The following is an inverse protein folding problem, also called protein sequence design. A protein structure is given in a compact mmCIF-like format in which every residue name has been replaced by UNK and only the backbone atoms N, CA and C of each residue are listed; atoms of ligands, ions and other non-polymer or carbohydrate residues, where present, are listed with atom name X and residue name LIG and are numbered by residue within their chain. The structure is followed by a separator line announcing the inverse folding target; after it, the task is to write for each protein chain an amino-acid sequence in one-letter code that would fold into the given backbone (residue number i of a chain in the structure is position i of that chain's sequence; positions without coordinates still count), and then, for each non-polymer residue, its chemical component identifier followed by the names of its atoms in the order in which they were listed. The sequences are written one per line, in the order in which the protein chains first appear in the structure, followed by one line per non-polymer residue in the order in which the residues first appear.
data_IF_546440596125
#
_entry.id   IF_546440596125
#
_cell.length_a   1.000
_cell.length_b   1.000
_cell.length_c   1.000
_cell.angle_alpha   90.00
_cell.angle_beta   90.00
_cell.angle_gamma   90.00
#
_symmetry.space_group_name_H-M   'P 1'
#
loop_
_entity.id
_entity.type
_entity.pdbx_description
1 polymer ?
#
# COMPACT_ATOMS: atom_id res chain seq x y z
N UNK A 1 -6.06 -7.01 -84.10
CA UNK A 1 -6.76 -7.08 -83.09
C UNK A 1 -6.33 -7.83 -82.10
N UNK A 2 -5.97 -6.98 -80.75
CA UNK A 2 -5.47 -7.02 -79.43
C UNK A 2 -5.75 -8.38 -79.04
N UNK A 3 -5.06 -9.13 -77.93
CA UNK A 3 -4.42 -10.12 -77.50
C UNK A 3 -5.26 -9.57 -76.03
N UNK A 4 -6.03 -10.82 -76.16
CA UNK A 4 -6.51 -11.50 -74.40
C UNK A 4 -5.74 -10.77 -73.45
N UNK A 5 -6.34 -9.96 -72.46
CA UNK A 5 -5.92 -9.58 -71.07
C UNK A 5 -6.15 -10.71 -69.90
N UNK A 6 -5.03 -11.06 -69.11
CA UNK A 6 -4.65 -11.54 -68.20
C UNK A 6 -5.71 -11.27 -66.65
N UNK A 7 -7.20 -11.27 -66.76
CA UNK A 7 -7.35 -10.94 -65.15
C UNK A 7 -7.08 -11.62 -63.94
N UNK A 8 -6.71 -10.48 -63.38
CA UNK A 8 -5.46 -11.10 -62.09
C UNK A 8 -6.87 -11.29 -61.18
N UNK A 9 -7.28 -12.06 -60.19
CA UNK A 9 -8.19 -12.62 -59.41
C UNK A 9 -7.24 -11.94 -58.27
N UNK A 10 -7.40 -10.80 -57.66
CA UNK A 10 -7.34 -10.11 -56.38
C UNK A 10 -8.15 -10.41 -55.82
N UNK A 11 -7.95 -11.99 -54.90
CA UNK A 11 -7.94 -12.09 -53.65
C UNK A 11 -7.97 -11.03 -52.47
N UNK A 12 -9.26 -10.88 -52.16
CA UNK A 12 -9.44 -10.12 -50.95
C UNK A 12 -9.15 -10.70 -50.14
N UNK A 13 -8.30 -10.61 -49.44
CA UNK A 13 -8.21 -10.93 -47.79
C UNK A 13 -8.54 -10.35 -46.57
N UNK A 14 -9.77 -11.12 -46.06
CA UNK A 14 -10.51 -9.88 -44.89
C UNK A 14 -9.37 -9.20 -44.46
N UNK A 15 -10.14 -7.87 -44.41
CA UNK A 15 -9.17 -6.60 -43.71
C UNK A 15 -9.36 -7.34 -42.36
N UNK A 16 -8.71 -7.70 -41.56
CA UNK A 16 -8.55 -7.94 -40.14
C UNK A 16 -8.55 -6.48 -39.28
N UNK A 17 -9.56 -5.46 -39.65
CA UNK A 17 -10.10 -4.39 -38.65
C UNK A 17 -10.00 -4.73 -37.12
N UNK A 18 -8.62 -4.86 -36.49
CA UNK A 18 -8.86 -4.45 -35.12
C UNK A 18 -9.77 -4.01 -34.72
N UNK A 19 -10.91 -4.26 -34.49
CA UNK A 19 -11.78 -3.12 -33.74
C UNK A 19 -10.91 -2.68 -32.60
N UNK A 20 -10.57 -0.81 -32.68
CA UNK A 20 -10.11 0.04 -32.44
C UNK A 20 -9.98 0.15 -30.51
N UNK A 21 -11.34 -1.27 -30.14
CA UNK A 21 -11.41 -1.47 -28.51
C UNK A 21 -12.14 -3.25 -28.78
N UNK A 22 -11.70 -3.37 -27.59
CA UNK A 22 -12.25 -4.86 -27.26
C UNK A 22 -13.28 -4.70 -26.20
N UNK A 23 -14.60 -5.77 -26.61
CA UNK A 23 -15.60 -5.33 -26.01
C UNK A 23 -15.57 -6.22 -24.73
N UNK A 24 -16.57 -5.84 -23.53
CA UNK A 24 -16.87 -6.60 -22.52
C UNK A 24 -17.72 -7.48 -22.40
N UNK A 25 -17.95 -8.04 -22.05
CA UNK A 25 -19.56 -9.31 -21.69
C UNK A 25 -20.46 -8.25 -21.04
N UNK A 26 -21.49 -7.80 -21.39
CA UNK A 26 -22.84 -7.47 -21.35
C UNK A 26 -23.82 -8.13 -19.86
N UNK A 27 -23.80 -7.67 -18.92
CA UNK A 27 -25.09 -8.35 -17.82
C UNK A 27 -25.89 -7.35 -18.16
N UNK A 28 -27.20 -7.70 -17.89
CA UNK A 28 -28.63 -7.22 -17.91
C UNK A 28 -28.90 -7.40 -16.67
N UNK A 29 -27.97 -8.19 -15.87
CA UNK A 29 -28.57 -8.68 -14.47
C UNK A 29 -28.77 -7.27 -13.91
N UNK A 30 -29.87 -7.42 -13.08
CA UNK A 30 -30.24 -6.19 -11.82
C UNK A 30 -29.39 -6.23 -10.67
N UNK A 31 -28.82 -5.09 -10.13
CA UNK A 31 -28.15 -4.90 -8.62
C UNK A 31 -28.53 -3.26 -7.98
N UNK A 32 -28.77 -4.00 -6.74
CA UNK A 32 -29.16 -2.56 -6.13
C UNK A 32 -28.46 -2.89 -4.63
N UNK A 33 -27.65 -1.46 -4.48
CA UNK A 33 -26.77 -1.09 -3.51
C UNK A 33 -27.44 -0.72 -2.26
N UNK A 34 -27.63 -1.20 -1.34
CA UNK A 34 -27.95 -1.34 -0.02
C UNK A 34 -27.17 -0.46 1.35
N UNK A 35 -27.24 0.30 1.80
CA UNK A 35 -26.84 0.94 2.99
C UNK A 35 -27.21 1.25 4.27
N UNK A 36 -26.78 0.67 5.39
CA UNK A 36 -27.05 0.75 6.48
C UNK A 36 -27.46 1.93 7.45
N UNK A 37 -27.42 3.27 6.77
CA UNK A 37 -27.91 4.66 6.64
C UNK A 37 -29.31 4.69 5.87
N UNK A 38 -30.03 3.37 5.46
CA UNK A 38 -31.25 3.72 4.56
C UNK A 38 -31.11 3.49 3.26
N UNK A 39 -29.86 4.00 2.78
CA UNK A 39 -30.34 4.68 1.15
C UNK A 39 -30.60 3.39 0.11
N UNK A 40 -30.35 3.31 -0.54
CA UNK A 40 -30.43 2.09 -1.78
C UNK A 40 -30.42 2.73 -3.25
N UNK A 41 -29.05 2.10 -3.42
CA UNK A 41 -28.98 2.73 -5.32
C UNK A 41 -29.48 1.72 -6.30
N UNK A 42 -30.43 1.74 -7.51
CA UNK A 42 -30.43 0.56 -8.40
C UNK A 42 -29.50 0.69 -9.24
N UNK A 43 -28.95 0.12 -9.94
CA UNK A 43 -28.30 -0.31 -11.22
C UNK A 43 -27.79 -1.56 -11.68
N UNK A 44 -27.08 -2.07 -12.23
CA UNK A 44 -26.95 -3.32 -13.40
C UNK A 44 -25.73 -3.52 -12.75
N UNK A 45 -25.83 -4.82 -12.44
CA UNK A 45 -24.73 -5.91 -12.02
C UNK A 45 -23.25 -6.02 -13.28
N UNK A 46 -22.23 -5.77 -12.87
CA UNK A 46 -20.87 -6.39 -13.74
C UNK A 46 -20.01 -7.19 -12.68
N UNK A 47 -19.08 -7.64 -13.16
CA UNK A 47 -18.34 -8.75 -12.81
C UNK A 47 -19.07 -10.04 -12.14
N UNK A 48 -19.07 -10.58 -10.84
CA UNK A 48 -18.96 -11.86 -10.36
C UNK A 48 -20.82 -11.77 -9.66
N UNK A 49 -21.89 -12.66 -10.22
CA UNK A 49 -23.47 -12.88 -10.07
C UNK A 49 -23.39 -13.29 -8.59
N UNK A 50 -22.77 -12.58 -7.21
CA UNK A 50 -22.87 -13.04 -5.81
C UNK A 50 -23.17 -11.89 -5.50
N UNK A 51 -23.82 -11.29 -4.33
CA UNK A 51 -24.24 -10.66 -3.34
C UNK A 51 -23.33 -10.82 -2.10
N UNK A 52 -22.51 -9.47 -1.91
CA UNK A 52 -21.39 -9.21 -0.61
C UNK A 52 -22.07 -8.09 -0.10
N UNK A 53 -21.33 -8.36 1.52
CA UNK A 53 -21.40 -7.21 2.71
C UNK A 53 -20.12 -6.50 2.31
N UNK A 54 -19.68 -5.29 2.88
CA UNK A 54 -18.79 -4.69 3.53
C UNK A 54 -19.03 -3.29 3.70
N UNK A 55 -17.59 -2.94 4.17
CA UNK A 55 -17.35 -1.30 4.67
C UNK A 55 -17.50 -0.76 3.60
N UNK A 56 -18.52 0.28 2.94
CA UNK A 56 -18.63 1.37 2.21
C UNK A 56 -17.67 2.42 2.11
N UNK A 57 -16.52 2.70 1.18
CA UNK A 57 -15.85 3.83 0.98
C UNK A 57 -15.52 4.16 -0.28
N UNK A 58 -15.12 5.29 -0.80
CA UNK A 58 -15.00 6.00 -1.60
C UNK A 58 -13.78 6.59 -2.03
N UNK A 59 -13.13 6.39 -3.39
CA UNK A 59 -12.03 7.41 -3.65
C UNK A 59 -11.54 7.68 -4.66
N UNK A 60 -11.09 9.12 -4.44
CA UNK A 60 -11.20 9.96 -5.49
C UNK A 60 -9.79 10.39 -6.08
N UNK A 61 -9.44 9.07 -6.48
CA UNK A 61 -8.68 8.69 -7.64
C UNK A 61 -9.28 8.35 -9.08
N UNK A 62 -8.42 9.37 -10.01
CA UNK A 62 -8.98 9.82 -11.19
C UNK A 62 -8.72 8.40 -12.31
N UNK A 63 -7.27 8.21 -12.24
CA UNK A 63 -6.80 6.59 -12.47
C UNK A 63 -6.65 5.56 -11.60
N UNK A 64 -5.72 4.71 -12.16
CA UNK A 64 -5.60 3.51 -11.27
C UNK A 64 -6.31 2.38 -10.10
N UNK A 65 -7.49 2.17 -11.15
CA UNK A 65 -8.46 1.58 -10.87
C UNK A 65 -8.21 0.02 -10.65
N UNK A 66 -6.97 -0.41 -11.11
CA UNK A 66 -6.63 -1.90 -11.07
C UNK A 66 -5.74 -2.29 -9.45
N UNK A 67 -4.36 -1.11 -9.60
CA UNK A 67 -3.91 -0.63 -8.30
C UNK A 67 -4.59 -0.38 -7.27
N UNK A 68 -5.15 0.55 -7.40
CA UNK A 68 -6.61 0.54 -6.27
C UNK A 68 -7.39 -0.79 -5.65
N UNK A 69 -7.68 -1.16 -6.83
CA UNK A 69 -8.51 -2.69 -6.45
C UNK A 69 -7.74 -3.93 -5.86
N UNK A 70 -6.37 -3.52 -6.12
CA UNK A 70 -5.43 -4.68 -5.78
C UNK A 70 -4.39 -3.94 -4.53
N UNK A 71 -4.80 -3.11 -4.14
CA UNK A 71 -4.89 -2.61 -2.37
C UNK A 71 -5.07 -3.53 -1.89
N UNK A 72 -4.09 -4.30 -0.99
CA UNK A 72 -5.13 -4.65 0.52
C UNK A 72 -5.43 -4.11 1.77
N UNK A 73 -4.93 -2.93 1.89
CA UNK A 73 -6.05 -1.84 2.40
C UNK A 73 -7.67 -1.64 2.30
N UNK A 74 -8.27 -2.20 1.41
CA UNK A 74 -9.29 -2.18 0.70
C UNK A 74 -10.12 -3.40 1.20
N UNK A 75 -9.52 -4.71 2.04
CA UNK A 75 -10.20 -5.75 2.13
C UNK A 75 -11.24 -5.94 3.02
N UNK A 76 -12.29 -6.29 2.47
CA UNK A 76 -13.39 -6.02 3.34
C UNK A 76 -14.34 -4.87 2.92
N UNK A 77 -13.75 -3.89 1.98
CA UNK A 77 -14.94 -2.63 1.38
C UNK A 77 -15.11 -2.83 0.38
N UNK A 78 -16.11 -2.13 -0.06
CA UNK A 78 -16.90 -1.75 -1.23
C UNK A 78 -16.27 -0.79 -1.69
N UNK A 79 -15.57 -0.29 -2.54
CA UNK A 79 -15.33 0.74 -3.28
C UNK A 79 -15.59 1.24 -4.17
N UNK A 80 -16.11 2.50 -4.03
CA UNK A 80 -16.85 3.82 -4.23
C UNK A 80 -15.95 4.64 -5.50
N UNK A 81 -15.89 4.00 -6.38
CA UNK A 81 -15.15 5.43 -7.52
C UNK A 81 -15.76 6.63 -7.86
N UNK A 82 -15.15 7.81 -7.65
CA UNK A 82 -15.83 9.22 -7.68
C UNK A 82 -15.79 9.34 -9.13
N UNK A 83 -14.63 9.06 -9.86
CA UNK A 83 -14.75 9.03 -11.58
C UNK A 83 -15.22 8.27 -11.63
N UNK A 84 -16.17 9.22 -12.82
CA UNK A 84 -17.72 8.21 -13.34
C UNK A 84 -17.05 7.30 -15.09
N UNK A 85 -15.78 7.41 -15.34
CA UNK A 85 -16.04 6.79 -16.45
C UNK A 85 -14.87 5.70 -15.63
N UNK A 86 -15.34 4.37 -15.89
CA UNK A 86 -14.15 3.38 -15.32
C UNK A 86 -14.41 1.81 -15.78
N UNK A 87 -12.61 1.33 -15.83
CA UNK A 87 -12.59 0.23 -16.88
C UNK A 87 -11.85 0.85 -18.11
N UNK A 88 -12.42 2.20 -18.63
CA UNK A 88 -11.47 1.89 -19.91
C UNK A 88 -10.05 1.74 -20.88
N UNK A 89 -9.70 1.90 -19.88
CA UNK A 89 -7.74 0.99 -20.33
C UNK A 89 -7.93 -0.55 -19.88
N UNK A 90 -9.28 -0.84 -19.90
CA UNK A 90 -9.05 -2.91 -19.47
C UNK A 90 -8.06 -2.80 -18.06
N UNK A 91 -7.53 -4.45 -18.02
CA UNK A 91 -6.83 -4.40 -16.95
C UNK A 91 -5.76 -5.47 -17.44
N UNK A 92 -4.40 -5.37 -17.03
CA UNK A 92 -3.48 -5.74 -17.46
C UNK A 92 -2.73 -7.38 -16.88
N UNK A 93 -1.80 -8.10 -17.99
CA UNK A 93 -1.86 -8.81 -17.48
C UNK A 93 -1.10 -8.87 -16.10
N UNK A 94 -1.17 -9.21 -14.42
CA UNK A 94 -0.63 -8.94 -13.00
C UNK A 94 -0.09 -9.99 -12.88
N UNK A 95 1.37 -10.41 -14.39
CA UNK A 95 2.44 -11.22 -14.08
C UNK A 95 3.82 -10.14 -14.21
N UNK A 96 4.78 -10.32 -13.67
CA UNK A 96 6.01 -9.60 -13.93
C UNK A 96 6.60 -10.55 -14.85
N UNK A 97 7.11 -9.27 -15.81
CA UNK A 97 8.50 -10.16 -16.78
C UNK A 97 9.33 -11.45 -16.22
N UNK A 98 9.52 -12.28 -16.90
CA UNK A 98 10.50 -13.67 -16.31
C UNK A 98 12.28 -12.67 -15.95
N UNK A 99 12.46 -11.83 -16.98
CA UNK A 99 13.50 -10.72 -16.75
C UNK A 99 13.65 -9.52 -15.86
N UNK A 100 12.59 -9.64 -15.04
CA UNK A 100 12.50 -8.45 -14.10
C UNK A 100 12.53 -8.58 -12.66
N UNK A 101 13.49 -7.27 -12.43
CA UNK A 101 14.22 -7.32 -11.12
C UNK A 101 12.76 -6.87 -10.00
N UNK A 102 11.02 -7.29 -10.54
CA UNK A 102 10.35 -6.99 -9.88
C UNK A 102 9.88 -8.08 -8.55
N UNK A 103 8.75 -8.33 -8.29
CA UNK A 103 7.88 -8.97 -6.68
C UNK A 103 6.75 -9.91 -7.49
N UNK A 104 7.04 -10.21 -8.48
CA UNK A 104 6.20 -11.18 -9.55
C UNK A 104 4.89 -11.19 -9.98
N UNK A 105 4.47 -9.68 -9.83
CA UNK A 105 3.30 -8.88 -10.01
C UNK A 105 3.58 -7.52 -10.36
N UNK A 106 2.69 -7.20 -11.68
CA UNK A 106 2.68 -5.62 -11.82
C UNK A 106 1.66 -4.52 -10.61
N UNK A 107 0.49 -5.37 -10.58
CA UNK A 107 -0.05 -4.00 -9.71
C UNK A 107 0.18 -4.55 -8.09
N UNK A 108 -0.58 -4.22 -7.11
CA UNK A 108 -0.31 -3.91 -5.53
C UNK A 108 -0.49 -5.46 -5.02
N UNK A 109 -1.04 -6.14 -5.48
CA UNK A 109 -1.26 -7.72 -4.65
C UNK A 109 -1.40 -8.30 -6.05
N UNK A 110 -1.46 -9.89 -5.57
CA UNK A 110 -1.74 -11.17 -6.61
C UNK A 110 -3.42 -11.05 -6.94
N UNK A 111 -4.10 -9.96 -6.62
CA UNK A 111 -5.30 -10.51 -6.89
C UNK A 111 -6.52 -9.19 -6.04
N UNK A 112 -7.46 -8.98 -6.66
CA UNK A 112 -8.41 -8.36 -6.07
C UNK A 112 -8.53 -8.49 -4.84
N UNK A 113 -9.24 -6.90 -4.10
CA UNK A 113 -8.56 -7.12 -2.57
C UNK A 113 -10.23 -6.55 -2.26
N UNK A 114 -10.43 -5.68 -2.82
CA UNK A 114 -12.11 -4.96 -2.33
C UNK A 114 -13.04 -6.06 -2.64
N UNK A 115 -13.88 -5.85 -1.67
CA UNK A 115 -15.59 -6.86 -1.71
C UNK A 115 -16.00 -6.64 -2.91
N UNK A 116 -16.47 -5.50 -3.20
CA UNK A 116 -17.57 -4.91 -4.30
C UNK A 116 -16.45 -3.79 -4.73
N UNK A 117 -17.11 -3.45 -5.96
CA UNK A 117 -16.68 -2.32 -6.98
C UNK A 117 -17.83 -1.25 -7.45
N UNK A 118 -18.54 -0.09 -7.52
CA UNK A 118 -19.56 1.16 -7.45
C UNK A 118 -19.01 1.72 -8.34
N UNK A 119 -19.59 1.90 -9.40
CA UNK A 119 -19.15 3.01 -10.60
C UNK A 119 -20.39 3.74 -10.81
N UNK A 120 -20.27 4.50 -11.82
CA UNK A 120 -21.00 5.80 -12.28
C UNK A 120 -21.34 4.81 -13.82
N UNK A 121 -20.66 4.84 -14.57
CA UNK A 121 -20.63 4.05 -15.75
C UNK A 121 -19.45 3.22 -16.01
N UNK A 122 -19.41 2.22 -16.64
CA UNK A 122 -18.15 0.71 -16.22
C UNK A 122 -18.14 0.90 -17.53
N UNK A 123 -16.95 1.00 -18.36
CA UNK A 123 -16.54 0.71 -19.88
C UNK A 123 -17.09 -0.75 -20.27
N UNK A 124 -17.98 -0.63 -21.14
CA UNK A 124 -18.29 -1.95 -22.25
C UNK A 124 -17.45 -2.66 -23.11
N UNK A 125 -16.08 -1.09 -23.23
CA UNK A 125 -15.22 -1.46 -24.67
C UNK A 125 -14.18 -1.14 -23.86
N UNK A 126 -12.86 -1.65 -24.33
CA UNK A 126 -11.54 -1.09 -23.21
C UNK A 126 -10.56 -0.88 -24.38
N UNK A 127 -9.71 0.23 -24.14
CA UNK A 127 -8.55 0.26 -25.41
C UNK A 127 -7.25 0.68 -24.63
N UNK A 128 -6.49 0.02 -24.33
CA UNK A 128 -4.62 0.17 -24.01
C UNK A 128 -3.56 -0.66 -24.75
N UNK A 129 -3.30 -0.41 -24.60
CA UNK A 129 -1.67 -1.38 -25.37
C UNK A 129 -1.11 -2.86 -24.45
N UNK A 130 -1.30 -2.30 -23.06
CA UNK A 130 -1.31 -3.56 -21.84
C UNK A 130 -2.63 -4.24 -22.12
N UNK A 131 -3.96 -3.96 -22.35
CA UNK A 131 -4.65 -4.36 -21.38
C UNK A 131 -5.16 -5.75 -22.48
N UNK A 132 -5.01 -6.91 -21.49
CA UNK A 132 -5.33 -8.12 -21.90
C UNK A 132 -7.12 -8.33 -21.43
N UNK A 133 -8.27 -7.97 -20.73
CA UNK A 133 -8.98 -8.46 -20.29
C UNK A 133 -9.98 -7.05 -20.14
N UNK A 134 -11.32 -7.35 -20.52
CA UNK A 134 -12.16 -6.42 -19.37
C UNK A 134 -11.84 -6.02 -18.27
N UNK A 135 -12.37 -4.72 -17.24
CA UNK A 135 -12.57 -4.97 -15.43
C UNK A 135 -14.01 -5.76 -15.20
N UNK A 136 -14.93 -5.93 -16.44
CA UNK A 136 -16.09 -7.05 -15.57
C UNK A 136 -15.70 -8.52 -15.76
N UNK A 137 -14.67 -8.98 -17.16
CA UNK A 137 -14.19 -9.98 -16.95
C UNK A 137 -13.51 -10.71 -15.76
N UNK A 138 -12.73 -9.56 -15.17
CA UNK A 138 -11.71 -9.60 -14.07
C UNK A 138 -12.10 -9.61 -12.88
N UNK A 139 -13.56 -8.39 -12.89
CA UNK A 139 -14.15 -9.02 -11.42
C UNK A 139 -14.46 -10.40 -11.60
N UNK A 140 -15.75 -10.54 -12.47
CA UNK A 140 -16.03 -12.08 -12.48
C UNK A 140 -14.88 -13.49 -12.11
N UNK A 141 -14.29 -13.33 -12.74
CA UNK A 141 -12.57 -14.17 -12.68
C UNK A 141 -11.84 -14.28 -11.00
N UNK A 142 -11.69 -13.18 -10.58
CA UNK A 142 -11.84 -12.74 -9.11
C UNK A 142 -12.96 -12.89 -7.98
N UNK A 143 -14.29 -13.62 -8.39
CA UNK A 143 -15.38 -13.14 -7.78
C UNK A 143 -15.97 -12.20 -6.95
N UNK A 144 -15.50 -10.81 -7.73
CA UNK A 144 -15.71 -9.86 -7.07
C UNK A 144 -17.00 -9.12 -7.83
N UNK A 145 -18.24 -9.01 -7.05
CA UNK A 145 -19.37 -8.18 -8.24
C UNK A 145 -19.13 -6.49 -7.83
N UNK A 146 -19.85 -6.09 -8.69
CA UNK A 146 -19.75 -4.88 -9.13
C UNK A 146 -21.23 -4.26 -9.44
N UNK A 147 -21.61 -2.88 -9.27
CA UNK A 147 -22.68 -2.54 -10.03
C UNK A 147 -22.31 -0.72 -10.57
N UNK A 148 -22.89 -0.90 -11.85
CA UNK A 148 -23.24 0.17 -12.64
C UNK A 148 -24.30 1.17 -12.77
N UNK A 149 -24.35 2.48 -13.08
CA UNK A 149 -25.64 2.95 -13.27
C UNK A 149 -26.17 3.98 -12.39
N UNK A 150 -25.32 4.14 -11.61
CA UNK A 150 -25.58 4.39 -9.85
C UNK A 150 -24.81 5.72 -9.39
N UNK A 151 -25.61 6.79 -8.70
CA UNK A 151 -24.97 8.27 -9.01
C UNK A 151 -23.89 8.07 -7.71
N UNK A 152 -22.71 7.75 -7.64
CA UNK A 152 -21.21 7.61 -7.05
C UNK A 152 -21.42 9.00 -6.43
N UNK A 153 -21.59 10.38 -6.89
CA UNK A 153 -21.55 11.82 -6.30
C UNK A 153 -22.67 11.77 -5.47
N UNK A 154 -23.44 10.97 -5.25
CA UNK A 154 -24.93 11.32 -4.27
C UNK A 154 -23.96 10.30 -3.12
N UNK A 155 -23.64 8.76 -3.30
CA UNK A 155 -23.03 8.28 -2.16
C UNK A 155 -21.87 9.03 -1.18
N UNK A 156 -21.05 9.49 -2.35
CA UNK A 156 -19.58 10.28 -1.72
C UNK A 156 -19.97 10.88 -0.80
N UNK A 157 -20.99 12.03 -1.35
CA UNK A 157 -21.51 13.21 -0.18
C UNK A 157 -21.92 12.37 0.66
N UNK A 158 -23.00 11.70 0.55
CA UNK A 158 -23.41 10.68 2.36
C UNK A 158 -22.00 10.52 2.83
N UNK A 159 -21.44 9.43 2.34
CA UNK A 159 -20.14 9.01 3.06
C UNK A 159 -19.37 10.14 3.38
N UNK A 160 -18.88 11.24 3.06
CA UNK A 160 -18.41 12.36 3.34
C UNK A 160 -19.40 12.84 4.57
N UNK A 161 -20.44 13.27 4.64
CA UNK A 161 -21.53 13.68 5.40
C UNK A 161 -21.64 13.08 6.71
N UNK A 162 -21.73 11.78 6.62
CA UNK A 162 -21.89 10.89 7.54
C UNK A 162 -20.58 9.79 7.95
N UNK A 163 -19.86 9.59 7.23
CA UNK A 163 -18.63 8.98 7.82
C UNK A 163 -18.96 7.68 6.84
N UNK A 164 -18.20 6.53 7.04
CA UNK A 164 -17.96 5.33 6.58
C UNK A 164 -19.39 4.31 6.63
N UNK A 165 -20.02 3.86 5.83
CA UNK A 165 -21.31 3.32 6.28
C UNK A 165 -21.04 1.71 5.76
N UNK A 166 -21.60 0.77 6.47
CA UNK A 166 -21.76 -0.86 5.98
C UNK A 166 -22.57 -0.72 5.27
N UNK A 167 -22.72 -1.39 3.79
CA UNK A 167 -23.22 -1.50 2.80
C UNK A 167 -23.46 -3.07 2.13
N UNK A 168 -24.71 -3.39 1.54
CA UNK A 168 -24.59 -4.91 0.87
C UNK A 168 -24.84 -4.19 -0.84
N UNK A 169 -23.90 -4.85 -1.58
CA UNK A 169 -24.44 -5.26 -2.77
C UNK A 169 -25.24 -6.09 -3.40
N UNK A 170 -26.51 -6.44 -3.71
CA UNK A 170 -27.03 -7.44 -3.95
C UNK A 170 -27.44 -7.43 -5.30
N UNK A 171 -27.46 -8.20 -5.72
CA UNK A 171 -27.04 -9.04 -7.39
C UNK A 171 -28.12 -10.22 -7.86
N UNK A 172 -28.86 -9.62 -9.13
CA UNK A 172 -29.68 -11.22 -9.80
C UNK A 172 -31.35 -10.65 -8.95
N UNK A 173 -31.09 -12.00 -8.22
CA UNK A 173 -32.72 -12.34 -7.98
C UNK A 173 -32.52 -11.60 -6.20
N UNK A 174 -31.06 -10.90 -5.40
CA UNK A 174 -31.07 -10.79 -4.42
C UNK A 174 -31.80 -9.26 -4.62
N UNK A 175 -31.42 -8.26 -5.86
CA UNK A 175 -31.63 -6.87 -6.12
C UNK A 175 -33.28 -6.39 -5.81
N UNK A 176 -34.28 -7.90 -6.07
CA UNK A 176 -35.30 -7.07 -5.81
C UNK A 176 -35.38 -7.52 -4.31
N UNK A 177 -34.96 -8.15 -3.37
CA UNK A 177 -35.16 -8.06 -1.83
C UNK A 177 -34.98 -6.89 -1.45
N UNK A 178 -35.87 -6.89 -0.14
CA UNK A 178 -35.44 -5.54 0.75
C UNK A 178 -34.35 -5.02 1.03
N UNK A 179 -33.96 -4.46 1.59
CA UNK A 179 -33.09 -3.57 2.07
C UNK A 179 -32.23 -4.54 3.79
N UNK A 180 -31.15 -5.17 3.56
CA UNK A 180 -31.45 -5.44 4.89
C UNK A 180 -31.32 -5.10 6.56
N UNK A 181 -32.04 -5.73 7.24
CA UNK A 181 -31.90 -5.20 8.88
C UNK A 181 -30.94 -4.59 9.31
N UNK A 182 -30.93 -3.63 9.87
CA UNK A 182 -29.12 -2.89 10.57
C UNK A 182 -28.31 -4.13 11.43
N UNK A 183 -28.70 -5.09 11.66
CA UNK A 183 -27.80 -6.24 12.58
C UNK A 183 -27.44 -7.36 11.25
N UNK A 184 -27.97 -7.72 10.29
CA UNK A 184 -27.67 -8.71 9.17
C UNK A 184 -26.12 -7.91 8.36
N UNK A 185 -25.99 -6.43 8.38
CA UNK A 185 -24.54 -6.14 7.82
C UNK A 185 -23.69 -6.46 8.94
N UNK A 186 -22.79 -7.37 7.60
CA UNK A 186 -20.94 -7.32 8.10
C UNK A 186 -20.49 -6.37 8.13
N UNK A 187 -19.60 -6.12 9.68
CA UNK A 187 -18.91 -5.12 10.00
C UNK A 187 -17.21 -5.60 9.64
N UNK A 188 -16.40 -5.32 8.63
CA UNK A 188 -15.18 -6.16 8.46
C UNK A 188 -14.34 -5.40 9.81
N UNK A 189 -14.77 -4.14 10.49
CA UNK A 189 -13.54 -3.32 11.13
C UNK A 189 -13.58 -4.24 12.78
N UNK A 190 -14.93 -5.36 13.08
CA UNK A 190 -14.27 -6.19 14.06
C UNK A 190 -13.18 -7.17 14.12
N UNK A 191 -12.73 -7.92 12.30
CA UNK A 191 -11.90 -8.76 12.57
C UNK A 191 -10.61 -8.02 12.28
N UNK A 192 -9.82 -8.68 12.55
CA UNK A 192 -8.12 -8.46 12.10
C UNK A 192 -7.92 -8.82 10.66
N UNK A 193 -8.52 -7.91 10.04
CA UNK A 193 -7.52 -8.00 8.57
C UNK A 193 -6.65 -8.18 8.24
N UNK A 194 -5.64 -7.72 8.68
CA UNK A 194 -4.27 -7.78 8.92
C UNK A 194 -3.91 -8.95 8.65
N UNK A 195 -4.46 -9.93 9.87
CA UNK A 195 -4.39 -11.50 9.58
C UNK A 195 -4.60 -11.68 8.15
N UNK A 196 -6.08 -11.69 7.84
CA UNK A 196 -5.80 -12.52 6.69
C UNK A 196 -5.10 -11.55 5.29
N UNK A 197 -4.77 -10.94 5.21
CA UNK A 197 -3.69 -10.17 4.05
C UNK A 197 -2.51 -10.20 4.60
N UNK A 198 -1.83 -10.55 5.36
CA UNK A 198 -0.25 -10.83 5.90
C UNK A 198 0.46 -12.28 5.01
N UNK A 199 1.30 -12.04 5.12
CA UNK A 199 1.93 -13.65 4.64
C UNK A 199 2.25 -14.65 5.76
N UNK A 200 1.92 -15.56 5.51
CA UNK A 200 1.93 -17.06 6.65
C UNK A 200 3.30 -17.42 6.61
N UNK A 201 4.59 -17.00 6.13
CA UNK A 201 5.73 -17.35 6.24
C UNK A 201 6.91 -16.37 6.01
N UNK A 202 7.80 -16.14 6.19
CA UNK A 202 8.72 -15.65 5.81
C UNK A 202 9.64 -15.88 4.15
N UNK A 203 9.98 -14.74 3.60
CA UNK A 203 10.22 -15.17 1.99
C UNK A 203 11.05 -14.27 1.72
N UNK A 204 11.94 -13.84 0.97
CA UNK A 204 13.33 -13.27 0.53
C UNK A 204 13.09 -12.99 -0.65
N UNK A 205 13.48 -11.25 -0.91
CA UNK A 205 13.15 -11.11 -2.13
C UNK A 205 14.76 -9.98 -2.69
N UNK A 206 15.42 -10.51 -3.87
CA UNK A 206 16.82 -10.00 -4.22
C UNK A 206 17.66 -10.32 -3.15
N UNK A 207 18.06 -11.27 -3.11
CA UNK A 207 18.87 -12.63 -2.10
C UNK A 207 20.06 -11.52 -2.22
N UNK A 208 20.59 -11.07 -3.57
CA UNK A 208 21.79 -10.14 -3.45
C UNK A 208 21.84 -8.89 -2.92
N UNK A 209 20.97 -8.37 -2.79
CA UNK A 209 21.08 -7.15 -2.23
C UNK A 209 22.34 -6.70 -1.18
N UNK A 210 22.51 -5.34 -0.82
CA UNK A 210 23.51 -5.33 0.25
C UNK A 210 23.01 -4.52 1.33
N UNK A 211 22.32 -4.18 1.36
CA UNK A 211 21.48 -3.73 2.54
C UNK A 211 20.10 -4.76 2.80
N UNK A 212 20.24 -5.35 4.16
CA UNK A 212 19.52 -6.37 4.72
C UNK A 212 18.16 -5.53 4.93
N UNK A 213 16.95 -5.60 4.72
CA UNK A 213 16.22 -5.19 5.24
C UNK A 213 14.75 -5.99 5.69
N UNK A 214 14.11 -5.84 6.75
CA UNK A 214 13.17 -6.76 7.11
C UNK A 214 11.86 -5.89 6.92
N UNK A 215 10.97 -6.65 6.69
CA UNK A 215 9.07 -5.97 6.30
C UNK A 215 8.37 -6.70 7.25
N UNK A 216 7.83 -5.88 7.52
CA UNK A 216 6.47 -6.21 8.51
C UNK A 216 5.46 -6.05 7.65
N UNK A 217 4.67 -7.48 7.40
CA UNK A 217 3.70 -7.36 6.06
C UNK A 217 2.53 -7.47 7.02
N UNK A 218 1.97 -6.05 7.03
CA UNK A 218 0.43 -5.24 7.20
C UNK A 218 -0.46 -5.97 6.22
N UNK A 219 -0.15 -6.48 5.00
CA UNK A 219 -0.89 -5.89 3.97
C UNK A 219 0.08 -5.45 3.11
N UNK A 220 1.25 -5.29 2.35
CA UNK A 220 2.22 -4.93 1.89
C UNK A 220 2.07 -4.87 0.48
N UNK A 221 2.00 -3.74 0.07
CA UNK A 221 1.71 -3.19 -1.44
C UNK A 221 2.79 -4.36 -2.07
N UNK A 222 2.89 -4.05 -3.37
CA UNK A 222 3.91 -4.38 -4.12
C UNK A 222 5.01 -3.57 -4.48
N UNK A 223 4.08 -2.57 -4.37
CA UNK A 223 5.72 -1.88 -5.01
C UNK A 223 6.46 -0.96 -3.67
N UNK A 224 5.67 -1.20 -2.94
CA UNK A 224 6.66 -1.32 -1.03
C UNK A 224 8.20 -1.72 -1.41
N UNK A 225 7.91 -3.42 -1.37
CA UNK A 225 9.03 -4.22 -1.74
C UNK A 225 9.67 -3.84 -3.30
N UNK A 226 8.58 -3.46 -4.05
CA UNK A 226 9.49 -3.38 -4.93
C UNK A 226 10.90 -1.77 -5.58
N UNK A 227 10.71 -0.77 -4.51
CA UNK A 227 10.61 -0.03 -4.39
C UNK A 227 12.19 -0.12 -3.21
N UNK A 228 11.79 -0.90 -2.54
CA UNK A 228 13.18 -1.38 -2.06
C UNK A 228 14.33 -2.17 -2.55
N UNK A 229 13.53 -2.79 -3.02
CA UNK A 229 14.73 -4.06 -4.33
C UNK A 229 15.37 -3.14 -5.24
N UNK A 230 14.59 -1.97 -5.68
CA UNK A 230 15.25 -1.19 -6.81
C UNK A 230 16.27 -0.57 -6.03
N UNK A 231 16.39 -0.03 -5.02
CA UNK A 231 17.56 0.45 -4.49
C UNK A 231 18.68 -0.53 -3.83
N UNK A 232 18.13 -1.41 -4.41
CA UNK A 232 19.81 -2.68 -4.21
C UNK A 232 19.40 -3.23 -2.47
N UNK A 233 18.30 -2.92 -1.70
CA UNK A 233 17.52 -3.66 -0.76
C UNK A 233 17.87 -5.51 -0.91
N UNK A 234 18.55 -6.41 -0.03
CA UNK A 234 17.65 -8.07 0.18
C UNK A 234 16.69 -7.56 1.44
N UNK A 235 15.48 -7.79 0.69
CA UNK A 235 14.30 -7.91 1.36
C UNK A 235 13.85 -9.54 2.12
N UNK A 236 13.71 -9.16 3.21
CA UNK A 236 13.10 -10.38 4.02
C UNK A 236 11.67 -10.04 4.38
N UNK A 237 10.82 -10.80 3.81
CA UNK A 237 8.74 -10.22 4.07
C UNK A 237 8.52 -11.04 5.14
N UNK A 238 8.37 -10.43 6.54
CA UNK A 238 8.07 -11.25 7.89
C UNK A 238 6.45 -11.21 7.99
N UNK A 239 5.47 -12.41 8.61
CA UNK A 239 4.44 -12.03 9.29
C UNK A 239 3.75 -10.72 10.09
N UNK A 240 2.76 -10.20 10.05
CA UNK A 240 2.40 -9.09 10.68
C UNK A 240 2.90 -9.09 12.30
N UNK A 241 3.04 -10.30 12.75
CA UNK A 241 3.00 -10.81 14.36
C UNK A 241 4.36 -11.62 14.19
N UNK A 242 5.24 -11.07 13.57
CA UNK A 242 6.47 -12.26 13.91
C UNK A 242 7.17 -11.32 14.62
N UNK A 243 7.65 -12.07 15.42
CA UNK A 243 8.65 -11.15 16.84
C UNK A 243 10.20 -10.97 16.08
N UNK A 244 9.84 -9.84 15.72
CA UNK A 244 11.36 -9.30 14.65
C UNK A 244 12.71 -9.63 15.79
N UNK A 245 12.34 -9.08 16.89
CA UNK A 245 13.22 -8.63 18.09
C UNK A 245 14.53 -10.24 18.13
N UNK A 246 13.76 -11.39 17.92
CA UNK A 246 14.81 -12.75 17.79
C UNK A 246 16.25 -12.44 16.88
N UNK A 247 15.43 -12.08 15.51
CA UNK A 247 16.42 -12.33 14.29
C UNK A 247 16.96 -10.63 13.41
N UNK A 248 16.39 -9.58 14.38
CA UNK A 248 16.82 -7.90 14.31
C UNK A 248 18.14 -8.00 13.68
N UNK A 249 19.57 -8.76 14.74
CA UNK A 249 20.78 -8.41 14.56
C UNK A 249 21.23 -8.54 12.95
N UNK A 250 20.03 -9.52 12.49
CA UNK A 250 20.06 -10.13 10.57
C UNK A 250 20.40 -8.95 10.02
N UNK A 251 19.46 -8.09 10.27
CA UNK A 251 19.15 -6.82 9.49
C UNK A 251 19.96 -5.49 9.77
N UNK A 252 20.11 -4.76 8.42
CA UNK A 252 20.59 -3.57 8.30
C UNK A 252 19.42 -1.71 8.51
N UNK A 253 18.08 -2.71 8.86
CA UNK A 253 16.88 -1.72 8.59
C UNK A 253 15.57 -2.48 8.99
N UNK A 254 14.41 -1.71 9.52
CA UNK A 254 13.50 -2.58 10.02
C UNK A 254 12.24 -1.93 8.76
N UNK A 255 11.20 -2.23 8.22
CA UNK A 255 10.37 -1.71 7.36
C UNK A 255 8.63 -2.08 7.88
N UNK A 256 7.95 -1.29 8.17
CA UNK A 256 6.60 -1.19 8.08
C UNK A 256 5.79 -1.17 7.42
N UNK A 257 4.74 -2.42 6.98
CA UNK A 257 4.10 -1.93 5.64
C UNK A 257 2.68 -0.88 5.86
N UNK A 258 2.04 -0.95 4.80
CA UNK A 258 0.50 -0.25 4.99
C UNK A 258 -0.31 -2.30 5.00
N UNK A 259 -1.30 -1.77 5.75
CA UNK A 259 -2.81 -2.49 5.81
C UNK A 259 -3.99 -2.05 5.48
N UNK A 260 -4.95 -3.09 5.82
CA UNK A 260 -6.49 -2.78 5.85
C UNK A 260 -6.12 -2.73 8.02
N UNK A 261 -7.80 -1.77 8.09
CA UNK A 261 -8.38 -2.61 9.14
C UNK A 261 -8.07 -1.23 10.56
N UNK A 262 -8.26 -1.77 11.31
CA UNK A 262 -8.14 -1.25 13.11
C UNK A 262 -6.47 -1.51 13.89
N UNK A 263 -5.89 -0.19 13.90
CA UNK A 263 -4.46 -1.05 14.18
C UNK A 263 -4.79 -1.59 15.47
N UNK A 264 -5.79 -1.27 16.92
CA UNK A 264 -5.93 -1.71 17.62
C UNK A 264 -6.23 -3.22 17.35
N UNK A 265 -6.48 -3.92 16.37
CA UNK A 265 -6.25 -5.58 16.17
C UNK A 265 -4.25 -6.02 16.57
N UNK A 266 -3.42 -5.09 16.08
CA UNK A 266 -2.25 -4.91 15.85
C UNK A 266 -1.59 -4.46 16.79
N UNK A 267 -1.86 -4.81 18.03
CA UNK A 267 -1.43 -4.34 19.52
C UNK A 267 0.12 -5.27 19.75
N UNK A 268 -0.07 -6.27 19.71
CA UNK A 268 1.30 -7.50 19.41
C UNK A 268 2.51 -6.74 19.02
N UNK A 269 2.20 -6.30 17.70
CA UNK A 269 3.38 -6.09 16.52
C UNK A 269 3.58 -4.44 17.61
N UNK A 270 2.76 -3.49 17.96
CA UNK A 270 3.05 -2.43 18.55
C UNK A 270 3.99 -2.35 19.74
N UNK A 271 3.36 -3.59 20.64
CA UNK A 271 4.47 -3.69 21.53
C UNK A 271 5.57 -5.05 21.30
N UNK A 272 5.97 -4.96 20.66
CA UNK A 272 7.25 -6.20 19.57
C UNK A 272 8.14 -4.80 19.51
N UNK A 273 7.31 -3.66 18.70
CA UNK A 273 8.14 -2.75 18.30
C UNK A 273 8.93 -1.88 19.60
N UNK A 274 7.82 -1.70 20.50
CA UNK A 274 8.16 -1.15 21.70
C UNK A 274 9.53 -1.15 21.95
N UNK A 275 9.66 -2.58 22.13
CA UNK A 275 10.69 -3.24 22.90
C UNK A 275 12.08 -3.35 21.91
N UNK A 276 11.85 -3.44 20.21
CA UNK A 276 12.82 -2.81 19.00
C UNK A 276 13.51 -1.54 19.12
N UNK A 277 12.56 -0.56 19.77
CA UNK A 277 13.03 0.83 19.30
C UNK A 277 13.86 1.26 21.52
N UNK A 278 13.54 0.47 21.79
CA UNK A 278 14.40 0.60 23.16
C UNK A 278 15.75 -0.22 22.86
N UNK A 279 15.99 -1.35 22.18
CA UNK A 279 17.26 -2.16 22.54
C UNK A 279 17.88 -2.11 20.81
N UNK A 280 17.22 -1.69 19.71
CA UNK A 280 18.01 -1.68 18.61
C UNK A 280 17.80 -0.15 17.85
N UNK A 281 19.33 0.44 17.26
CA UNK A 281 19.38 1.65 17.12
C UNK A 281 19.61 2.10 15.64
N UNK A 282 18.94 0.71 14.89
CA UNK A 282 19.19 1.03 13.28
C UNK A 282 17.90 1.69 12.60
N UNK A 283 17.76 1.90 11.42
CA UNK A 283 16.72 2.77 10.69
C UNK A 283 15.56 1.79 10.97
N UNK A 284 14.66 2.81 10.88
CA UNK A 284 13.30 2.35 11.09
C UNK A 284 11.81 2.87 10.07
N UNK A 285 11.28 2.38 9.48
CA UNK A 285 10.49 3.17 8.65
C UNK A 285 9.37 2.72 8.30
N UNK A 286 8.16 3.45 8.85
CA UNK A 286 6.61 2.98 8.52
C UNK A 286 6.25 3.42 7.37
N UNK A 287 5.10 3.29 6.93
CA UNK A 287 4.33 3.28 5.84
C UNK A 287 2.32 3.02 6.51
N UNK A 288 1.54 4.12 6.74
CA UNK A 288 0.15 3.83 6.30
C UNK A 288 -0.17 2.99 8.16
N UNK A 289 -0.39 1.89 7.83
CA UNK A 289 -0.64 0.91 8.96
C UNK A 289 0.66 1.12 10.07
N UNK A 290 1.71 0.81 9.15
CA UNK A 290 3.25 0.84 9.81
C UNK A 290 3.37 2.33 10.70
N UNK A 291 3.36 3.67 10.00
CA UNK A 291 3.36 4.69 10.80
C UNK A 291 2.29 4.84 11.83
N UNK A 292 0.81 3.71 11.74
CA UNK A 292 -0.03 4.15 13.05
C UNK A 292 0.59 2.78 13.91
N UNK A 293 1.12 2.09 13.93
CA UNK A 293 2.25 0.50 14.74
C UNK A 293 3.35 1.62 15.20
N UNK A 294 3.68 2.22 14.70
CA UNK A 294 5.02 2.89 15.55
C UNK A 294 4.80 4.36 16.20
N UNK A 295 3.53 4.63 15.95
CA UNK A 295 2.70 5.60 16.79
C UNK A 295 2.79 5.37 18.22
N UNK A 296 2.08 4.02 17.88
CA UNK A 296 1.45 3.24 18.96
C UNK A 296 2.59 2.66 19.84
N UNK A 297 3.22 2.34 19.33
CA UNK A 297 4.51 1.78 20.12
C UNK A 297 5.33 2.99 20.77
N UNK A 298 5.66 4.38 20.08
CA UNK A 298 5.88 5.17 21.20
C UNK A 298 4.92 6.10 22.01
N UNK A 299 3.25 5.66 22.31
CA UNK A 299 2.65 6.17 23.17
C UNK A 299 1.71 6.72 22.51
N UNK A 300 1.61 6.85 21.28
CA UNK A 300 0.08 8.18 20.96
C UNK A 300 -1.02 6.58 21.17
N UNK A 301 -2.42 7.23 20.80
CA UNK A 301 -3.10 6.66 20.13
C UNK A 301 -3.27 6.92 18.84
N UNK A 302 -4.73 5.70 18.47
CA UNK A 302 -5.25 5.79 17.44
C UNK A 302 -6.80 5.89 17.14
N UNK A 303 -7.38 6.88 16.40
CA UNK A 303 -8.55 7.14 16.40
C UNK A 303 -9.29 6.80 14.93
N UNK A 304 -10.39 6.20 15.04
CA UNK A 304 -11.23 6.58 13.65
C UNK A 304 -11.86 7.90 13.11
N UNK A 305 -11.59 8.37 11.88
CA UNK A 305 -11.70 9.41 11.38
C UNK A 305 -13.55 9.23 10.54
N UNK A 306 -14.03 10.25 10.46
CA UNK A 306 -15.43 10.42 10.04
C UNK A 306 -15.50 9.72 8.80
N UNK A 307 -14.53 9.93 7.09
CA UNK A 307 -14.51 8.79 5.88
C UNK A 307 -13.01 8.93 5.56
N UNK A 308 -12.37 9.09 6.28
CA UNK A 308 -11.08 8.97 6.04
C UNK A 308 -10.38 9.47 4.96
N UNK A 309 -8.89 9.03 4.64
CA UNK A 309 -8.35 10.39 4.17
C UNK A 309 -8.05 8.79 2.16
N UNK A 310 -8.63 9.20 1.30
CA UNK A 310 -8.89 8.21 0.03
C UNK A 310 -8.23 8.60 -1.35
N UNK A 311 -7.26 8.79 -1.75
CA UNK A 311 -6.98 9.62 -3.04
C UNK A 311 -5.82 9.63 -3.52
N UNK A 312 -5.56 10.21 -5.02
CA UNK A 312 -3.63 10.85 -5.11
C UNK A 312 -3.97 12.07 -5.05
N UNK A 313 -4.37 13.06 -4.64
CA UNK A 313 -4.18 14.52 -4.15
C UNK A 313 -4.51 14.78 -3.12
N UNK A 314 -4.32 14.24 -2.22
CA UNK A 314 -4.24 14.48 -0.86
C UNK A 314 -2.82 15.18 -0.21
N UNK A 315 -2.63 16.84 0.15
CA UNK A 315 -1.60 17.42 0.27
C UNK A 315 -1.47 17.66 1.73
N UNK A 316 -0.10 17.36 2.10
CA UNK A 316 0.50 17.06 3.37
C UNK A 316 1.68 18.49 3.74
N UNK A 317 1.47 19.11 4.53
CA UNK A 317 2.75 20.07 4.63
C UNK A 317 3.78 18.83 5.80
N UNK A 318 4.89 19.24 5.23
CA UNK A 318 5.64 19.30 6.14
C UNK A 318 6.44 20.03 7.15
N UNK A 319 6.35 19.52 8.01
CA UNK A 319 6.66 20.10 9.53
C UNK A 319 8.30 20.51 9.75
N UNK A 320 8.84 19.03 9.64
CA UNK A 320 10.46 19.08 9.93
C UNK A 320 11.09 18.76 8.62
N UNK A 321 12.45 19.18 8.65
CA UNK A 321 13.28 18.20 7.41
C UNK A 321 14.18 17.06 7.50
N UNK A 322 14.27 16.30 7.01
CA UNK A 322 14.54 14.93 6.85
C UNK A 322 14.83 13.93 5.44
N UNK A 323 15.68 14.03 5.25
CA UNK A 323 16.62 13.08 3.92
C UNK A 323 15.99 14.65 3.00
N UNK A 324 15.00 13.45 1.71
CA UNK A 324 14.55 14.61 0.86
C UNK A 324 13.65 15.23 1.07
N UNK A 325 13.10 15.58 2.38
CA UNK A 325 11.94 16.21 2.35
C UNK A 325 12.30 17.71 3.00
N UNK A 326 11.64 18.59 3.19
CA UNK A 326 11.88 19.97 3.31
C UNK A 326 10.61 20.35 4.29
N UNK A 327 11.30 20.93 5.39
CA UNK A 327 10.34 21.55 6.27
C UNK A 327 9.47 23.13 5.05
N UNK A 328 8.06 23.31 5.67
CA UNK A 328 7.67 24.22 5.55
C UNK A 328 7.11 23.73 3.86
N UNK A 329 7.23 22.84 2.87
CA UNK A 329 6.61 22.55 1.67
C UNK A 329 5.81 21.30 2.19
N UNK A 330 4.41 21.85 1.02
CA UNK A 330 3.31 21.06 0.97
C UNK A 330 3.87 20.22 -0.31
N UNK A 331 3.68 18.47 -0.11
CA UNK A 331 3.39 17.77 -1.22
C UNK A 331 2.46 16.94 -1.07
N UNK A 332 2.14 16.28 -2.52
CA UNK A 332 0.92 15.65 -3.02
C UNK A 332 1.21 14.62 -2.78
N UNK A 333 0.35 13.51 -2.33
CA UNK A 333 0.55 12.33 -1.65
C UNK A 333 -0.77 11.18 -2.39
N UNK A 334 -0.39 10.00 -2.01
CA UNK A 334 -1.72 8.92 -2.00
C UNK A 334 -1.71 8.62 -1.11
N UNK A 335 -3.28 8.81 -0.71
CA UNK A 335 -3.39 7.88 1.27
C UNK A 335 -4.70 6.83 0.53
N UNK A 336 -5.00 6.47 1.46
CA UNK A 336 -6.25 5.04 1.84
C UNK A 336 -5.87 4.57 3.04
N UNK A 337 -6.21 5.49 3.97
CA UNK A 337 -6.67 4.89 5.83
C UNK A 337 -7.76 5.27 6.23
N UNK A 338 -8.23 4.51 7.36
CA UNK A 338 -9.79 5.18 8.02
C UNK A 338 -9.21 5.88 9.30
N UNK A 339 -8.11 5.09 9.90
CA UNK A 339 -7.47 6.00 10.91
C UNK A 339 -6.54 6.74 11.40
N UNK A 340 -5.85 7.58 12.16
CA UNK A 340 -4.85 8.41 11.98
C UNK A 340 -4.60 8.16 13.16
N UNK A 341 -3.30 8.84 13.81
CA UNK A 341 -2.59 9.36 15.36
C UNK A 341 -3.61 10.34 15.45
N UNK A 342 -3.50 10.15 16.66
CA UNK A 342 -4.17 11.55 17.75
C UNK A 342 -2.97 12.58 18.00
N UNK A 343 -3.07 14.06 17.42
CA UNK A 343 -2.43 14.94 17.47
C UNK A 343 -2.48 15.15 19.22
N UNK A 344 -1.74 15.29 20.02
CA UNK A 344 -1.90 15.61 21.62
C UNK A 344 -0.25 16.91 21.90
N UNK A 345 -0.25 17.46 22.81
CA UNK A 345 0.62 18.54 23.58
C UNK A 345 0.35 18.02 25.00
N UNK A 346 1.81 17.41 25.53
CA UNK A 346 2.70 17.20 25.15
C UNK A 346 2.81 15.89 24.20
N UNK A 347 3.54 16.19 22.94
CA UNK A 347 4.04 15.01 22.53
C UNK A 347 5.09 13.90 23.12
N UNK A 348 5.25 13.03 22.66
CA UNK A 348 5.65 11.58 23.50
C UNK A 348 7.17 11.71 23.48
N UNK A 349 7.97 12.02 24.84
CA UNK A 349 9.49 12.08 24.88
C UNK A 349 9.95 11.48 23.64
N UNK A 350 10.69 12.44 22.91
CA UNK A 350 11.62 11.69 21.84
C UNK A 350 10.83 11.68 20.24
N UNK A 351 9.84 12.25 20.74
CA UNK A 351 9.39 12.30 19.21
C UNK A 351 8.33 13.45 19.15
N UNK A 352 8.23 13.81 17.23
CA UNK A 352 7.92 14.84 17.50
C UNK A 352 7.23 14.64 15.65
N UNK A 353 5.69 15.57 15.79
CA UNK A 353 5.12 15.42 14.51
C UNK A 353 5.78 15.56 13.28
N UNK A 354 5.76 15.03 12.14
CA UNK A 354 6.55 14.98 10.66
C UNK A 354 5.94 15.85 9.74
N UNK A 355 4.49 15.44 9.94
CA UNK A 355 3.62 15.98 8.31
C UNK A 355 2.27 16.43 9.05
N UNK A 356 1.52 17.34 8.72
CA UNK A 356 -0.23 17.12 8.65
C UNK A 356 -0.76 17.25 7.45
N UNK A 357 -1.84 17.20 7.41
CA UNK A 357 -2.71 17.20 6.54
C UNK A 357 -2.86 18.39 6.23
N UNK A 358 -3.52 19.27 5.03
CA UNK A 358 -3.54 20.77 4.79
C UNK A 358 -5.09 20.64 4.94
N UNK A 359 -5.94 19.89 4.92
CA UNK A 359 -7.47 19.53 4.43
C UNK A 359 -7.85 19.49 5.88
N UNK A 360 -7.35 18.68 6.80
CA UNK A 360 -8.19 18.19 8.00
C UNK A 360 -7.25 18.29 9.43
N UNK A 361 -6.24 18.75 9.24
CA UNK A 361 -4.86 18.83 9.96
C UNK A 361 -5.00 17.23 11.12
N UNK A 362 -5.20 16.44 10.16
CA UNK A 362 -4.48 15.14 11.28
C UNK A 362 -3.34 14.85 11.12
N UNK A 363 -2.48 13.97 11.71
CA UNK A 363 -1.50 13.43 11.89
C UNK A 363 -0.91 13.15 10.77
N UNK A 364 -0.18 13.26 9.60
CA UNK A 364 0.24 12.60 8.37
C UNK A 364 1.86 11.94 8.32
N UNK A 365 2.62 11.97 9.44
CA UNK A 365 3.92 11.51 10.08
C UNK A 365 4.45 12.43 11.00
N UNK A 366 5.00 10.95 12.13
CA UNK A 366 5.89 11.32 12.57
C UNK A 366 7.15 10.69 12.67
N UNK A 367 8.31 11.66 13.42
CA UNK A 367 9.54 11.14 13.78
C UNK A 367 10.06 11.16 14.93
N UNK A 368 11.30 10.73 15.14
CA UNK A 368 12.27 10.78 16.58
C UNK A 368 13.01 11.93 16.33
N UNK A 369 13.01 12.39 17.66
CA UNK A 369 14.05 13.95 17.74
C UNK A 369 15.15 13.25 16.92
N UNK A 370 16.19 14.23 17.08
CA UNK A 370 17.76 14.40 17.37
C UNK A 370 18.41 13.79 18.47
N UNK A 371 17.81 14.19 19.73
CA UNK A 371 17.68 13.79 21.25
C UNK A 371 17.74 12.66 21.77
N UNK A 372 16.83 12.05 20.59
CA UNK A 372 16.74 10.20 20.94
C UNK A 372 18.02 9.55 20.25
N UNK A 373 18.56 9.88 19.45
CA UNK A 373 19.19 9.70 18.69
C UNK A 373 18.88 8.50 18.35
N UNK A 374 17.73 8.42 17.76
CA UNK A 374 16.96 7.22 17.21
C UNK A 374 17.12 7.32 15.74
N UNK A 375 17.15 6.76 14.78
CA UNK A 375 16.35 7.03 13.31
C UNK A 375 15.02 6.44 12.79
N UNK A 376 13.83 6.66 13.29
CA UNK A 376 12.70 6.53 13.30
C UNK A 376 11.69 7.05 12.57
N UNK A 377 11.09 6.83 11.19
CA UNK A 377 9.91 7.52 11.06
C UNK A 377 8.79 7.03 10.51
N UNK A 378 7.77 7.16 10.18
CA UNK A 378 6.57 6.78 9.88
C UNK A 378 6.06 7.94 9.01
N UNK A 379 4.95 7.44 8.07
CA UNK A 379 4.26 8.43 7.33
C UNK A 379 3.25 7.86 7.14
N UNK A 380 1.91 8.62 7.17
CA UNK A 380 0.43 8.20 6.81
C UNK A 380 0.07 7.49 5.41
N UNK A 381 0.62 8.51 4.63
CA UNK A 381 0.67 8.45 3.21
C UNK A 381 1.63 7.52 2.74
N UNK A 382 1.06 6.97 1.29
CA UNK A 382 2.25 6.00 0.78
C UNK A 382 2.74 6.55 -0.58
N UNK A 383 3.95 6.66 0.14
CA UNK A 383 5.24 7.30 -0.89
C UNK A 383 5.76 6.22 -2.12
N UNK A 384 5.93 4.75 -1.97
CA UNK A 384 5.35 4.09 -3.00
C UNK A 384 4.48 4.57 -4.17
N UNK A 385 3.34 5.17 -4.19
CA UNK A 385 2.27 5.30 -4.70
C UNK A 385 2.09 4.16 -5.27
N UNK A 386 1.19 4.14 -6.56
CA UNK A 386 1.17 3.18 -7.88
C UNK A 386 -0.10 4.07 -8.65
N UNK A 387 0.83 5.01 -9.37
CA UNK A 387 -0.46 5.52 -10.50
C UNK A 387 -1.08 7.06 -9.85
N UNK A 388 -0.60 7.07 -8.42
CA UNK A 388 -0.95 8.57 -7.72
C UNK A 388 0.49 9.08 -7.79
N UNK A 389 0.89 10.28 -7.45
CA UNK A 389 1.96 11.56 -7.57
C UNK A 389 3.27 10.35 -6.69
N UNK A 390 4.72 11.14 -7.41
CA UNK A 390 5.67 10.60 -7.00
C UNK A 390 6.74 11.11 -6.21
N UNK A 391 6.51 12.72 -5.76
CA UNK A 391 6.84 13.31 -4.90
C UNK A 391 6.97 13.02 -3.50
N UNK A 392 7.09 11.87 -3.14
CA UNK A 392 7.78 11.75 -2.11
C UNK A 392 8.41 10.12 -2.25
N UNK A 393 8.46 9.73 -3.45
CA UNK A 393 9.05 8.56 -3.57
C UNK A 393 10.42 8.30 -2.88
N UNK A 394 11.50 9.22 -2.77
CA UNK A 394 12.70 9.38 -2.29
C UNK A 394 12.72 9.40 -1.32
N UNK A 395 11.54 9.08 -0.10
CA UNK A 395 11.80 8.58 1.26
C UNK A 395 12.39 7.12 1.14
N UNK A 396 12.15 6.31 0.50
CA UNK A 396 13.25 5.07 -0.01
C UNK A 396 14.33 5.42 -0.45
N UNK A 397 14.92 6.08 -1.00
CA UNK A 397 16.52 6.28 -1.23
C UNK A 397 16.96 6.86 -0.37
N UNK A 398 16.30 7.83 0.61
CA UNK A 398 16.42 8.08 2.27
C UNK A 398 16.78 6.69 3.33
N UNK A 399 15.98 6.22 3.43
CA UNK A 399 16.24 5.04 4.49
C UNK A 399 16.85 3.50 3.97
N UNK A 400 16.84 3.11 2.91
CA UNK A 400 18.04 2.53 2.04
C UNK A 400 19.87 3.43 2.86
N UNK A 401 19.64 4.67 1.81
CA UNK A 401 20.80 5.67 2.43
C UNK A 401 21.45 5.74 3.89
N UNK A 402 20.13 5.41 5.06
CA UNK A 402 20.50 5.53 6.50
C UNK A 402 20.96 4.21 6.64
N UNK A 403 20.38 2.95 6.34
CA UNK A 403 20.84 1.25 6.59
C UNK A 403 22.27 1.59 6.27
N UNK A 404 22.73 1.71 5.29
CA UNK A 404 23.85 1.91 4.62
C UNK A 404 24.61 2.65 5.44
N UNK A 405 24.74 4.10 5.57
CA UNK A 405 25.37 4.85 6.63
C UNK A 405 25.63 4.09 8.02
N UNK A 406 24.69 3.35 8.48
CA UNK A 406 24.62 3.02 10.02
C UNK A 406 25.42 1.69 9.75
N UNK A 407 25.56 0.89 8.98
CA UNK A 407 26.31 -0.39 8.32
C UNK A 407 28.09 -0.02 7.97
N UNK A 408 28.20 1.13 7.43
CA UNK A 408 29.75 1.60 7.70
C UNK A 408 30.28 2.34 8.81
N UNK A 409 29.59 2.75 9.23
CA UNK A 409 29.85 3.33 10.83
C UNK A 409 30.19 2.30 11.66
N UNK A 410 29.18 1.12 11.61
CA UNK A 410 30.09 0.03 12.92
C UNK A 410 31.01 -1.36 12.37
N UNK A 411 30.94 -0.99 10.95
CA UNK A 411 32.43 -1.59 10.38
C UNK A 411 33.45 -1.10 10.66
N UNK A 412 33.43 0.28 10.22
CA UNK A 412 34.96 1.29 10.55
C UNK A 412 35.13 1.09 12.06
N UNK A 413 34.07 1.38 13.28
CA UNK A 413 33.98 1.00 14.89
C UNK A 413 34.70 -0.09 15.04
N UNK A 414 34.37 -1.31 14.03
CA UNK A 414 35.14 -2.63 14.62
C UNK A 414 36.76 -2.90 13.88
N UNK A 415 36.77 -2.28 13.17
CA UNK A 415 38.03 -1.52 12.77
C UNK A 415 39.11 -0.96 13.51
N UNK A 416 38.56 -0.38 13.45
CA UNK A 416 39.29 0.55 15.00
C UNK A 416 39.60 -0.54 16.18
N UNK A 417 38.42 -1.10 16.72
CA UNK A 417 38.79 -1.91 18.04
C UNK A 417 39.77 -3.23 17.66
N UNK A 418 39.99 -3.53 16.26
CA UNK A 418 40.88 -4.86 15.61
C UNK A 418 42.23 -4.27 15.33
N UNK A 419 42.16 -2.80 15.27
CA UNK A 419 43.73 -2.08 14.84
C UNK A 419 44.18 -1.85 16.15
N UNK A 420 43.50 -1.72 16.99
CA UNK A 420 44.05 -1.22 18.57
C UNK A 420 44.28 -2.41 19.24
N UNK A 421 44.28 -3.68 18.94
CA UNK A 421 45.11 -4.57 19.56
C UNK A 421 46.20 -4.33 20.02
N UNK A 422 47.20 -4.58 21.22
CA UNK A 422 48.20 -3.37 22.23
C UNK A 422 49.48 -4.23 21.07
N UNK A 423 50.49 -3.22 20.17
CA UNK A 423 51.76 -3.18 20.48
C UNK A 423 52.06 -4.16 21.80
N UNK A 424 52.59 -5.78 21.63
CA UNK A 424 53.46 -5.98 22.40
C UNK A 424 54.50 -5.64 22.78
N UNK A 425 54.24 -4.92 24.01
CA UNK A 425 55.88 -4.54 24.53
C UNK A 425 56.70 -5.33 24.33
N UNK A 426 58.11 -5.27 23.16
CA UNK A 426 59.36 -6.28 23.41
C UNK A 426 59.74 -5.90 24.53
N UNK A 427 59.76 -6.54 25.54
CA UNK A 427 60.75 -6.66 26.94
C UNK A 427 62.02 -6.56 26.12
N UNK A 428 63.24 -5.49 26.08
CA UNK A 428 64.42 -5.65 26.43
C UNK A 428 65.33 -6.12 27.22
N UNK A 429 66.07 -7.02 26.82
CA UNK A 429 66.52 -7.98 28.05
C UNK A 429 67.57 -7.09 29.06
N UNK A 430 67.82 -6.97 30.23
CA UNK A 430 69.03 -5.99 31.09
C UNK A 430 70.56 -6.21 30.07
N UNK A 431 71.27 -5.39 30.17
CA UNK A 431 72.44 -5.37 29.72
C UNK A 431 73.20 -6.07 30.64
N UNK A 432 73.54 -7.35 30.67
CA UNK A 432 74.89 -7.52 32.08
C UNK A 432 76.14 -6.34 31.50
N UNK A 433 76.47 -6.32 32.83
CA UNK A 433 77.71 -5.39 32.90
C UNK A 433 78.65 -6.72 32.99
N UNK A 434 79.73 -6.20 31.73
CA UNK A 434 81.22 -6.98 32.15
C UNK A 434 81.85 -5.76 32.24
N UNK A 435 82.98 -6.05 33.66
CA UNK A 435 83.90 -5.64 33.75
C UNK A 435 85.22 -5.60 33.07
N UNK A 436 85.79 -4.18 32.66
CA UNK A 436 87.14 -4.08 32.72
C UNK A 436 87.50 -2.53 32.52
#
# INVERSE_FOLDING_TARGET
MLPKALYRQISSFPRLSRGLATHAPLSSIPASFHLKTGQTFKGRSFGSPHSVYGETVFSTSITSYTESMTDPSYRGQILVFTTPLIGNYGVPHNGAPYDSQDVGVILESQGIQCAAVVVADVAEQFSHHAAVESLASWCQRYKVPGITGVDTRAITRLLRDQGTTLGRLAVGADASLPAPDAHEYWDPSLENLVDQVSTKKPYDLNPTGSIKVAVLDFGAKANITRSLIRRGAAVTVLPWNYDFNVIRDRFDGLFLSNGPGDPAHCMEAALNLRRTLEEWNKPIFGICMGHQIIGMAAGLDAYRMTFGNRGHNQPVLALKSAGSITAGRVYVTSQNHQYALKLQDPFPQGWEPFFINCNDSSVEGIKSTSDSGKKVWGVQFHPESAGGPLDTIEMFSDFVAECKAHKLQNQDTLGMLNVASPLQRQTVPPRVAVAA
#
